data_IF_639913946838
#
_entry.id   IF_639913946838
#
_cell.length_a   1.000
_cell.length_b   1.000
_cell.length_c   1.000
_cell.angle_alpha   90.00
_cell.angle_beta   90.00
_cell.angle_gamma   90.00
#
_symmetry.space_group_name_H-M   'P 1'
#
loop_
_entity.id
_entity.type
_entity.pdbx_description
1 polymer ?
#
# COMPACT_ATOMS: atom_id res chain seq x y z
N UNK A 1 6.60 -2.78 14.76
CA UNK A 1 6.03 -1.96 14.74
C UNK A 1 6.52 -0.94 16.16
N UNK A 2 6.54 0.59 16.28
CA UNK A 2 6.65 1.21 17.57
C UNK A 2 5.39 2.41 17.25
N UNK A 3 4.66 1.72 17.79
CA UNK A 3 3.11 2.58 18.37
C UNK A 3 3.07 3.75 19.31
N UNK A 4 1.67 4.08 19.78
CA UNK A 4 1.21 4.63 21.36
C UNK A 4 1.84 4.28 22.23
N UNK A 5 2.34 2.54 22.62
CA UNK A 5 2.67 1.96 23.77
C UNK A 5 4.77 2.54 23.85
N UNK A 6 5.09 2.88 22.43
CA UNK A 6 6.47 2.93 22.39
C UNK A 6 6.75 4.16 22.77
N UNK A 7 5.88 5.11 21.83
CA UNK A 7 6.21 6.45 20.88
C UNK A 7 4.94 7.45 21.76
N UNK A 8 4.76 6.85 22.98
CA UNK A 8 3.25 7.87 23.99
C UNK A 8 3.92 8.79 24.31
N UNK A 9 4.50 9.53 23.74
CA UNK A 9 4.65 10.85 23.79
C UNK A 9 4.18 11.98 22.29
N UNK A 10 4.37 11.25 21.50
CA UNK A 10 4.28 11.19 20.28
C UNK A 10 2.86 11.20 19.49
N UNK A 11 2.50 12.33 19.53
CA UNK A 11 0.92 12.30 19.20
C UNK A 11 0.41 11.68 17.35
N UNK A 12 -0.20 10.99 17.41
CA UNK A 12 -0.78 10.44 16.02
C UNK A 12 0.36 10.14 15.27
N UNK A 13 1.63 9.86 15.60
CA UNK A 13 2.92 8.98 15.35
C UNK A 13 2.91 7.24 15.42
N UNK A 14 3.29 6.60 14.46
CA UNK A 14 3.54 5.36 14.12
C UNK A 14 4.53 4.94 13.42
N UNK A 15 5.66 4.29 13.71
CA UNK A 15 6.87 3.71 12.75
C UNK A 15 6.95 2.43 12.57
N UNK A 16 6.99 1.94 11.13
CA UNK A 16 7.21 0.50 10.85
C UNK A 16 8.56 0.35 10.04
N UNK A 17 9.27 -0.50 10.92
CA UNK A 17 10.59 -0.81 10.23
C UNK A 17 10.48 -1.95 9.44
N UNK A 18 10.73 -2.26 7.75
CA UNK A 18 10.52 -2.76 6.86
C UNK A 18 11.90 -3.21 6.08
N UNK A 19 12.17 -4.81 6.39
CA UNK A 19 13.19 -4.71 5.40
C UNK A 19 12.91 -6.17 4.18
N UNK A 20 13.36 -5.85 2.84
CA UNK A 20 13.04 -6.62 1.62
C UNK A 20 14.02 -7.27 0.81
N UNK A 21 14.29 -8.31 0.41
CA UNK A 21 14.77 -8.63 -0.68
C UNK A 21 14.27 -7.94 -1.99
N UNK A 22 15.66 -8.37 -2.91
CA UNK A 22 15.05 -7.82 -4.08
C UNK A 22 13.31 -8.69 -4.54
N UNK A 23 12.39 -8.17 -5.44
CA UNK A 23 11.67 -8.60 -5.27
C UNK A 23 10.56 -9.06 -4.71
N UNK A 24 10.77 -8.78 -3.51
CA UNK A 24 9.55 -8.64 -2.60
C UNK A 24 9.07 -7.43 -2.20
N UNK A 25 7.33 -8.03 -2.01
CA UNK A 25 6.49 -6.84 -1.94
C UNK A 25 5.99 -6.28 -0.29
N UNK A 26 5.78 -5.22 -0.01
CA UNK A 26 4.91 -5.05 0.87
C UNK A 26 3.38 -5.28 0.06
N UNK A 27 2.67 -6.36 0.42
CA UNK A 27 1.51 -6.55 -0.40
C UNK A 27 0.29 -5.24 -1.01
N UNK A 28 -0.54 -5.56 -1.28
CA UNK A 28 -1.19 -4.60 -1.68
C UNK A 28 -2.32 -4.29 -0.63
N UNK A 29 -2.29 -3.28 0.20
CA UNK A 29 -3.06 -2.66 0.92
C UNK A 29 -3.57 -1.15 1.31
N UNK A 30 -3.87 -1.03 2.16
CA UNK A 30 -4.43 0.70 2.92
C UNK A 30 -4.81 0.72 4.17
N UNK A 31 -4.65 1.50 4.57
CA UNK A 31 -5.14 1.92 5.50
C UNK A 31 -5.68 3.07 5.76
N UNK A 32 -7.02 2.96 6.63
CA UNK A 32 -8.28 3.54 6.88
C UNK A 32 -8.25 4.64 7.52
N UNK A 33 -7.47 4.40 8.53
CA UNK A 33 -7.12 5.74 9.78
C UNK A 33 -6.03 6.63 9.81
N UNK A 34 -5.21 6.45 8.48
CA UNK A 34 -3.62 6.67 8.20
C UNK A 34 -3.27 7.16 7.19
N UNK A 35 -2.55 8.39 7.09
CA UNK A 35 -1.78 8.64 5.40
C UNK A 35 -0.22 7.60 5.83
N UNK A 36 0.65 7.26 5.00
CA UNK A 36 1.70 6.86 5.17
C UNK A 36 2.87 7.57 4.69
N UNK A 37 4.15 7.94 4.98
CA UNK A 37 5.09 8.62 4.47
C UNK A 37 6.44 7.26 4.49
N UNK A 38 6.88 6.90 2.98
CA UNK A 38 7.76 5.79 3.17
C UNK A 38 9.51 6.53 3.03
N UNK A 39 9.76 6.50 3.81
CA UNK A 39 11.34 6.76 3.57
C UNK A 39 12.13 5.66 3.37
N UNK A 40 12.92 5.70 2.36
CA UNK A 40 14.05 4.84 2.02
C UNK A 40 15.49 4.85 2.50
N UNK A 41 16.06 4.08 3.99
CA UNK A 41 17.00 3.97 4.14
C UNK A 41 17.91 3.77 3.53
N UNK A 42 17.92 2.39 3.31
CA UNK A 42 19.17 1.55 2.02
C UNK A 42 18.39 0.76 0.98
N UNK A 43 19.09 0.38 -0.20
CA UNK A 43 18.76 -0.07 -1.04
C UNK A 43 17.73 1.10 -2.28
N UNK A 44 16.55 0.31 -2.54
CA UNK A 44 15.68 0.69 -3.79
C UNK A 44 14.11 -0.02 -3.61
N UNK A 45 13.17 0.88 -3.81
CA UNK A 45 11.88 0.26 -4.26
C UNK A 45 11.02 1.47 -4.68
N UNK A 46 9.93 0.34 -5.76
CA UNK A 46 9.16 0.80 -6.59
C UNK A 46 7.98 0.75 -5.79
N UNK A 47 6.84 2.16 -5.45
CA UNK A 47 5.92 2.00 -4.79
C UNK A 47 5.18 2.73 -6.02
N UNK A 48 3.67 1.76 -5.76
CA UNK A 48 2.82 2.13 -6.52
C UNK A 48 1.20 2.20 -5.96
N UNK A 49 0.66 3.39 -6.12
CA UNK A 49 -0.65 4.09 -5.57
C UNK A 49 -1.66 4.09 -6.65
N UNK A 50 -2.69 2.99 -6.23
CA UNK A 50 -4.07 3.24 -6.71
C UNK A 50 -4.58 4.62 -6.41
N UNK A 51 -4.82 5.86 -7.71
CA UNK A 51 -5.11 6.63 -7.41
C UNK A 51 -6.98 6.82 -7.35
N UNK A 52 -7.83 7.18 -6.53
CA UNK A 52 -9.29 6.64 -6.29
C UNK A 52 -10.01 7.75 -7.08
N UNK A 53 -9.47 8.74 -7.62
CA UNK A 53 -10.23 9.74 -8.08
C UNK A 53 -9.71 9.57 -9.45
N UNK A 54 -8.96 9.29 -9.94
CA UNK A 54 -8.48 9.44 -11.63
C UNK A 54 -8.68 8.11 -12.09
N UNK A 55 -8.30 6.98 -11.46
CA UNK A 55 -8.82 5.79 -10.98
C UNK A 55 -7.17 5.45 -12.28
N UNK A 56 -6.08 5.87 -11.66
CA UNK A 56 -4.86 5.44 -12.22
C UNK A 56 -3.84 5.02 -11.37
N UNK A 57 -2.89 3.85 -11.49
CA UNK A 57 -1.71 3.74 -11.05
C UNK A 57 -0.94 4.38 -10.77
N UNK A 58 -0.44 5.24 -10.08
CA UNK A 58 0.77 6.23 -10.13
C UNK A 58 1.86 5.03 -9.44
N UNK A 59 3.13 5.23 -9.90
CA UNK A 59 4.68 4.77 -10.01
C UNK A 59 5.78 5.65 -9.67
N UNK A 60 6.44 5.59 -8.09
CA UNK A 60 7.67 6.07 -7.67
C UNK A 60 8.45 5.19 -7.32
N UNK A 61 9.45 5.32 -7.94
CA UNK A 61 10.98 4.32 -7.91
C UNK A 61 11.69 5.89 -6.72
N UNK A 62 12.09 5.23 -5.24
CA UNK A 62 12.70 5.93 -4.30
C UNK A 62 13.78 5.28 -4.19
N UNK A 63 15.39 5.90 -4.00
CA UNK A 63 16.36 5.17 -3.49
C UNK A 63 16.96 6.02 -1.74
N UNK A 64 18.15 5.96 -0.96
CA UNK A 64 17.96 6.08 -0.31
C UNK A 64 18.13 8.03 -0.07
N UNK A 65 17.69 8.31 1.36
CA UNK A 65 16.95 9.97 1.74
C UNK A 65 15.42 10.55 0.64
N UNK A 66 15.28 9.64 -0.58
CA UNK A 66 13.84 9.89 -0.72
C UNK A 66 12.49 9.58 -0.02
N UNK A 67 11.70 10.02 -0.33
CA UNK A 67 10.76 9.56 0.27
C UNK A 67 9.02 9.36 -0.49
N UNK A 68 8.00 8.97 -0.63
CA UNK A 68 6.66 9.00 -1.13
C UNK A 68 5.68 8.84 -0.09
N UNK A 69 4.93 10.05 -0.19
CA UNK A 69 3.75 10.55 0.52
C UNK A 69 2.59 9.70 0.12
N UNK A 70 1.62 8.46 1.02
CA UNK A 70 0.24 7.93 1.07
C UNK A 70 -0.63 8.31 1.03
N UNK A 71 -1.70 9.09 0.66
CA UNK A 71 -2.47 9.55 1.07
C UNK A 71 -3.93 8.48 2.11
N UNK A 72 -4.04 8.81 3.27
CA UNK A 72 -5.09 7.77 3.84
C UNK A 72 -5.59 7.35 2.76
N UNK A 73 -6.15 5.77 3.30
CA UNK A 73 -7.09 4.89 2.67
C UNK A 73 -6.85 4.93 1.09
N UNK A 74 -5.44 5.08 0.57
CA UNK A 74 -4.98 4.85 -0.48
C UNK A 74 -4.61 3.50 -0.35
N UNK A 75 -5.22 2.48 -1.66
CA UNK A 75 -4.48 1.33 -2.23
C UNK A 75 -3.22 1.46 -3.22
N UNK A 76 -2.15 0.76 -2.00
CA UNK A 76 -0.61 0.87 -2.68
C UNK A 76 -0.17 -0.69 -2.39
N UNK A 77 0.91 -0.49 -2.54
CA UNK A 77 2.09 -1.68 -2.63
C UNK A 77 3.42 -1.17 -2.89
N UNK A 78 4.12 -2.26 -2.47
CA UNK A 78 5.92 -1.56 -2.29
C UNK A 78 6.51 -2.63 -2.61
N UNK A 79 7.21 -2.84 -4.00
CA UNK A 79 8.35 -3.83 -4.54
C UNK A 79 9.69 -3.14 -4.15
N UNK A 80 10.99 -4.04 -3.48
CA UNK A 80 12.38 -3.98 -3.58
C UNK A 80 12.64 -4.34 -4.93
N UNK A 81 13.57 -3.25 -5.74
CA UNK A 81 14.15 -3.33 -6.80
C UNK A 81 15.57 -4.03 -6.58
N UNK A 82 16.14 -4.13 -5.36
CA UNK A 82 17.49 -4.62 -4.95
C UNK A 82 17.75 -5.05 -3.84
N UNK A 83 18.56 -5.89 -3.47
CA UNK A 83 18.51 -6.70 -1.75
C UNK A 83 18.64 -5.64 -1.14
N UNK A 84 18.44 -5.94 0.23
CA UNK A 84 18.43 -5.17 1.43
C UNK A 84 17.99 -4.00 1.36
N UNK A 85 17.18 -3.64 0.85
CA UNK A 85 16.52 -2.87 0.85
C UNK A 85 15.42 -2.55 2.24
N UNK A 86 16.18 -1.70 2.77
CA UNK A 86 15.22 -0.97 4.11
C UNK A 86 14.98 0.23 4.07
N UNK A 87 13.43 0.45 4.77
CA UNK A 87 12.09 0.80 4.39
C UNK A 87 12.09 1.83 5.63
N UNK A 88 11.49 2.58 6.24
CA UNK A 88 10.74 3.30 7.32
C UNK A 88 9.32 3.66 7.12
N UNK A 89 8.48 3.30 7.13
CA UNK A 89 7.05 3.34 7.21
C UNK A 89 6.65 4.23 8.25
N UNK A 90 5.96 5.35 8.27
CA UNK A 90 5.68 6.32 9.21
C UNK A 90 4.32 6.72 9.33
N UNK A 91 3.39 6.61 9.77
CA UNK A 91 1.87 6.77 9.81
C UNK A 91 1.67 8.03 10.72
N UNK A 92 0.46 8.91 10.24
CA UNK A 92 0.20 9.88 10.80
C UNK A 92 -1.02 9.42 11.70
N UNK A 93 -1.02 8.16 12.52
CA UNK A 93 -1.57 7.76 13.45
C UNK A 93 -1.11 7.08 14.65
N UNK A 94 -1.44 6.75 15.66
CA UNK A 94 -0.62 6.04 16.67
C UNK A 94 -0.51 4.57 17.04
N UNK A 95 -2.08 4.54 16.07
CA UNK A 95 -2.31 2.82 15.80
C UNK A 95 -2.49 2.98 14.06
N UNK A 96 -1.79 2.96 13.72
CA UNK A 96 -2.91 2.37 12.09
C UNK A 96 -2.95 1.29 11.79
N UNK A 97 -3.85 0.87 11.37
CA UNK A 97 -5.05 0.16 10.81
C UNK A 97 -4.85 -0.01 9.69
N UNK A 98 -4.61 -1.68 8.84
CA UNK A 98 -4.39 -2.29 7.56
C UNK A 98 -5.26 -3.13 7.30
N UNK A 99 -5.87 -2.69 5.97
CA UNK A 99 -6.40 -3.91 5.65
C UNK A 99 -5.71 -4.31 4.27
N UNK A 100 -5.38 -5.40 4.22
CA UNK A 100 -4.49 -6.54 3.38
C UNK A 100 -4.92 -6.62 2.49
N UNK A 101 -4.93 -6.84 0.93
CA UNK A 101 -5.40 -7.68 -0.62
C UNK A 101 -5.49 -8.98 -0.13
N UNK A 102 -4.31 -9.86 0.61
CA UNK A 102 -4.61 -11.41 0.73
C UNK A 102 -5.92 -11.29 1.62
N UNK A 103 -6.25 -10.86 2.35
CA UNK A 103 -7.65 -10.97 3.17
C UNK A 103 -8.87 -10.36 2.50
N UNK A 104 -8.72 -9.31 1.59
CA UNK A 104 -9.79 -9.44 0.78
C UNK A 104 -9.87 -10.34 -0.45
N UNK A 105 -8.86 -10.64 -0.86
CA UNK A 105 -8.94 -11.77 -1.69
C UNK A 105 -9.94 -13.36 -1.40
N UNK A 106 -9.28 -13.12 0.42
CA UNK A 106 -9.56 -14.87 0.57
C UNK A 106 -10.87 -14.75 1.58
N UNK A 107 -11.33 -13.45 2.11
CA UNK A 107 -12.05 -13.49 3.19
C UNK A 107 -13.35 -12.81 2.36
N UNK A 108 -13.43 -12.28 1.15
CA UNK A 108 -14.81 -11.64 0.67
C UNK A 108 -15.45 -13.19 0.29
N UNK A 109 -16.78 -13.47 0.51
CA UNK A 109 -17.07 -14.98 -0.02
C UNK A 109 -17.24 -14.97 -1.76
N UNK A 110 -16.69 -16.11 -2.23
CA UNK A 110 -16.57 -16.57 -3.47
C UNK A 110 -17.59 -16.00 -4.25
N UNK A 111 -19.06 -16.46 -4.12
CA UNK A 111 -20.23 -16.29 -4.66
C UNK A 111 -20.25 -14.72 -4.93
N UNK A 112 -20.03 -14.13 -3.56
CA UNK A 112 -20.35 -12.05 -3.86
C UNK A 112 -19.13 -12.08 -4.91
N UNK A 113 -17.79 -12.50 -5.34
CA UNK A 113 -16.91 -11.93 -6.45
C UNK A 113 -17.34 -12.29 -7.49
N UNK A 114 -17.80 -13.75 -7.54
CA UNK A 114 -18.09 -14.15 -8.59
C UNK A 114 -19.44 -13.77 -9.77
N UNK A 115 -20.74 -13.34 -8.46
CA UNK A 115 -21.82 -12.99 -8.73
C UNK A 115 -21.35 -11.42 -9.52
N UNK A 116 -20.76 -10.32 -8.55
CA UNK A 116 -20.52 -8.89 -8.85
C UNK A 116 -19.77 -8.46 -10.12
N UNK A 117 -18.87 -9.47 -10.80
CA UNK A 117 -17.65 -9.58 -12.28
C UNK A 117 -18.44 -10.81 -12.95
N UNK A 118 -19.67 -11.58 -12.50
CA UNK A 118 -19.53 -12.21 -13.88
C UNK A 118 -18.30 -13.30 -14.16
N UNK A 119 -18.20 -13.86 -13.19
CA UNK A 119 -16.97 -14.81 -12.94
C UNK A 119 -17.13 -16.64 -12.91
N UNK A 120 -16.92 -17.24 -13.05
CA UNK A 120 -17.36 -18.34 -12.59
C UNK A 120 -16.87 -18.82 -11.12
N UNK A 121 -17.44 -19.41 -10.28
CA UNK A 121 -17.47 -19.11 -8.58
C UNK A 121 -16.20 -20.63 -8.50
N UNK A 122 -16.08 -21.12 -9.10
CA UNK A 122 -15.29 -22.82 -8.64
C UNK A 122 -13.59 -22.06 -9.23
N UNK A 123 -13.78 -21.57 -10.69
CA UNK A 123 -12.66 -20.86 -10.80
C UNK A 123 -11.61 -20.11 -10.31
N UNK A 124 -12.78 -18.83 -9.80
CA UNK A 124 -12.32 -17.58 -8.37
C UNK A 124 -11.80 -18.98 -7.34
N UNK A 125 -12.34 -19.73 -6.56
CA UNK A 125 -11.91 -20.51 -5.91
C UNK A 125 -10.74 -21.09 -6.15
N UNK A 126 -10.05 -21.72 -7.02
CA UNK A 126 -9.03 -22.06 -7.41
C UNK A 126 -7.91 -21.17 -7.63
N UNK A 127 -8.20 -20.19 -8.26
CA UNK A 127 -7.12 -18.94 -8.39
C UNK A 127 -6.58 -18.33 -7.32
N UNK A 128 -8.00 -18.21 -6.31
CA UNK A 128 -7.46 -17.74 -5.13
C UNK A 128 -6.81 -18.51 -4.21
N UNK A 129 -7.12 -20.21 -4.55
CA UNK A 129 -6.63 -20.97 -3.65
C UNK A 129 -5.05 -20.82 -3.06
N UNK A 130 -3.85 -20.33 -3.48
CA UNK A 130 -2.77 -20.18 -3.05
C UNK A 130 -2.83 -18.88 -2.09
N UNK A 131 -3.56 -18.03 -1.99
CA UNK A 131 -3.34 -16.88 -1.38
C UNK A 131 -3.66 -17.16 -0.03
N UNK A 132 -2.95 -16.74 1.02
CA UNK A 132 -2.44 -16.72 2.48
C UNK A 132 -3.35 -15.48 3.33
N UNK A 133 -4.17 -15.50 3.41
CA UNK A 133 -4.40 -14.31 4.58
C UNK A 133 -3.31 -14.08 5.46
N UNK A 134 -3.75 -12.10 5.69
CA UNK A 134 -2.66 -11.93 6.30
C UNK A 134 -1.07 -12.14 5.85
N UNK A 135 -0.69 -11.68 4.65
CA UNK A 135 0.70 -12.06 4.09
C UNK A 135 1.70 -10.86 4.67
N UNK A 136 1.05 -10.01 4.46
CA UNK A 136 1.86 -8.57 4.92
C UNK A 136 3.17 -8.58 3.76
N UNK A 137 3.90 -9.70 3.77
CA UNK A 137 5.54 -9.55 2.80
C UNK A 137 5.34 -10.87 2.27
N UNK A 138 5.31 -10.49 0.52
CA UNK A 138 5.15 -11.79 -0.37
C UNK A 138 6.30 -11.77 -1.14
N UNK A 139 6.66 -12.90 -2.32
CA UNK A 139 5.79 -14.02 -2.28
C UNK A 139 6.48 -14.72 -1.21
N UNK A 140 5.86 -15.42 -0.53
CA UNK A 140 6.34 -16.47 0.58
C UNK A 140 7.42 -17.54 -0.10
N UNK A 141 8.11 -18.21 1.04
CA UNK A 141 8.97 -18.93 0.95
C UNK A 141 9.04 -20.16 0.19
N UNK A 142 7.66 -20.60 0.29
CA UNK A 142 7.54 -21.36 -0.27
C UNK A 142 6.57 -21.32 -1.76
N UNK A 143 6.34 -20.28 -2.33
CA UNK A 143 5.85 -19.55 -3.57
C UNK A 143 5.89 -20.03 -4.77
N UNK A 144 5.82 -21.30 -5.32
CA UNK A 144 6.22 -22.29 -6.72
C UNK A 144 5.12 -21.41 -7.42
N UNK A 145 5.99 -20.65 -7.81
CA UNK A 145 5.53 -19.97 -9.15
C UNK A 145 6.07 -21.08 -9.97
N UNK A 146 4.92 -21.88 -10.90
CA UNK A 146 5.21 -22.44 -12.09
C UNK A 146 6.22 -21.65 -13.16
N UNK A 147 6.82 -22.40 -13.95
CA UNK A 147 7.93 -21.71 -14.42
C UNK A 147 7.38 -20.90 -15.59
N UNK A 148 7.04 -19.77 -15.20
CA UNK A 148 7.00 -18.76 -16.75
C UNK A 148 8.09 -18.01 -16.22
N UNK A 149 8.90 -17.47 -16.85
CA UNK A 149 9.96 -16.37 -16.81
C UNK A 149 9.26 -14.97 -17.51
N UNK A 150 8.03 -14.39 -17.03
CA UNK A 150 7.46 -12.90 -16.81
C UNK A 150 8.69 -12.23 -16.06
N UNK A 151 9.29 -12.02 -16.78
CA UNK A 151 10.73 -10.59 -16.48
C UNK A 151 9.28 -9.27 -17.01
N UNK A 152 8.46 -9.06 -15.71
CA UNK A 152 7.21 -7.76 -15.52
C UNK A 152 8.60 -6.51 -16.05
N UNK A 153 8.61 -6.07 -17.32
CA UNK A 153 9.72 -4.56 -17.03
C UNK A 153 8.42 -3.54 -16.49
N UNK A 154 9.34 -3.60 -15.20
CA UNK A 154 8.62 -2.12 -14.55
C UNK A 154 8.89 -1.06 -15.97
N UNK A 155 7.80 -0.70 -15.64
CA UNK A 155 7.72 0.61 -17.00
C UNK A 155 8.57 1.84 -16.48
N UNK A 156 9.90 2.13 -16.79
CA UNK A 156 10.72 3.41 -16.17
C UNK A 156 9.62 4.70 -16.29
N UNK A 157 9.02 4.99 -15.63
CA UNK A 157 8.70 6.42 -16.25
C UNK A 157 9.50 7.75 -15.05
N UNK A 158 10.12 8.44 -16.22
CA UNK A 158 11.09 9.40 -16.11
C UNK A 158 10.91 10.19 -14.98
N UNK A 159 12.16 10.83 -14.44
CA UNK A 159 12.47 10.99 -12.95
C UNK A 159 11.72 12.44 -13.06
N UNK A 160 10.78 12.87 -11.76
CA UNK A 160 10.07 14.05 -11.70
C UNK A 160 11.28 15.16 -11.53
N UNK A 161 11.29 15.99 -12.75
CA UNK A 161 12.36 17.19 -12.43
C UNK A 161 11.54 17.41 -11.24
N UNK A 162 12.67 18.46 -10.04
CA UNK A 162 12.02 19.05 -9.11
C UNK A 162 11.76 20.87 -10.02
N UNK A 163 10.61 21.02 -10.12
CA UNK A 163 10.32 22.51 -10.35
C UNK A 163 10.01 23.21 -9.19
N UNK A 164 10.69 24.33 -8.65
CA UNK A 164 10.93 25.25 -7.75
C UNK A 164 9.41 25.37 -7.14
N UNK A 165 8.97 25.40 -5.73
CA UNK A 165 7.73 25.45 -5.04
C UNK A 165 7.08 27.02 -5.71
N UNK A 166 5.61 27.06 -6.01
CA UNK A 166 5.24 28.13 -6.53
C UNK A 166 4.14 27.89 -6.30
N UNK A 167 3.57 28.34 -4.82
CA UNK A 167 1.98 28.32 -4.15
C UNK A 167 1.51 27.45 -4.20
N UNK A 168 1.10 27.22 -2.84
CA UNK A 168 -0.43 26.29 -2.07
C UNK A 168 -1.77 26.87 -2.37
N UNK A 169 -2.67 25.96 -3.26
CA UNK A 169 -4.15 26.28 -3.42
C UNK A 169 -4.48 25.85 -1.57
N UNK A 170 -4.42 26.31 -0.54
CA UNK A 170 -5.44 25.85 0.00
C UNK A 170 -7.21 25.01 -0.51
N UNK A 171 -6.83 23.95 -0.09
CA UNK A 171 -8.35 23.07 -0.13
C UNK A 171 -9.22 23.48 1.27
N UNK A 172 -10.88 23.25 0.73
CA UNK A 172 -11.52 24.03 1.76
C UNK A 172 -11.99 22.50 2.85
N UNK A 173 -11.42 22.82 4.10
CA UNK A 173 -12.54 22.55 5.37
C UNK A 173 -14.09 22.16 5.57
N UNK A 174 -14.23 20.73 5.04
CA UNK A 174 -15.03 20.64 5.43
C UNK A 174 -15.47 19.88 6.65
N UNK A 175 -15.87 20.95 7.60
CA UNK A 175 -16.52 19.93 9.47
C UNK A 175 -17.46 20.97 9.19
N UNK A 176 -18.65 20.46 9.55
CA UNK A 176 -19.95 20.94 10.49
C UNK A 176 -20.42 21.82 9.90
N UNK A 177 -22.15 21.22 9.59
CA UNK A 177 -23.07 21.97 10.21
C UNK A 177 -23.75 20.74 10.92
N UNK A 178 -24.45 21.00 11.84
CA UNK A 178 -25.62 19.85 12.72
C UNK A 178 -26.86 20.56 12.17
N UNK A 179 -27.53 19.07 12.16
CA UNK A 179 -29.05 19.60 11.53
C UNK A 179 -29.67 18.37 12.04
N UNK A 180 -30.27 18.32 12.87
CA UNK A 180 -31.44 17.75 13.37
C UNK A 180 -32.67 17.58 11.97
N UNK A 181 -32.80 15.89 11.77
CA UNK A 181 -34.39 15.65 11.78
C UNK A 181 -34.66 14.18 11.78
N UNK A 182 -35.30 13.84 12.23
CA UNK A 182 -35.85 12.04 11.99
C UNK A 182 -36.17 11.75 10.77
N UNK A 183 -36.43 10.67 9.81
CA UNK A 183 -37.31 9.90 9.74
C UNK A 183 -36.71 8.93 9.12
#
# INVERSE_FOLDING_TARGET
MLGIKQLNTLENISLLDIFLSTDHVVEPHYHQNAAELVYCISGAVTISILNPFTKKVLSYSITPGQVVNIPQGWWHYEIATVDRTHLLAIFNASTPEVILGSDILKLTPSYMMAHTYCMDENQWKQTIAPVQPSTYIGPYKNCHRGTANQSHPYPYQQPYQHQPISYIPQYPSYLRENGSSRQ
#
